data_IF_072163098447
#
_entry.id   IF_072163098447
#
_cell.length_a   1.000
_cell.length_b   1.000
_cell.length_c   1.000
_cell.angle_alpha   90.00
_cell.angle_beta   90.00
_cell.angle_gamma   90.00
#
_symmetry.space_group_name_H-M   'P 1'
#
loop_
_entity.id
_entity.type
_entity.pdbx_description
1 polymer ?
#
# COMPACT_ATOMS: atom_id res chain seq x y z
N UNK A 1 -62.51 -47.00 5.92
CA UNK A 1 -61.41 -45.67 5.81
C UNK A 1 -61.41 -45.26 7.78
N UNK A 2 -61.40 -46.41 8.52
CA UNK A 2 -60.90 -45.38 10.11
C UNK A 2 -59.82 -45.46 10.39
N UNK A 3 -58.67 -46.16 9.60
CA UNK A 3 -56.94 -45.85 9.52
C UNK A 3 -56.42 -44.77 9.66
N UNK A 4 -56.68 -44.15 8.93
CA UNK A 4 -56.43 -42.80 7.89
C UNK A 4 -56.37 -41.72 9.02
N UNK A 5 -57.48 -41.66 9.85
CA UNK A 5 -58.06 -41.03 10.83
C UNK A 5 -57.10 -40.62 12.22
N UNK A 6 -56.41 -41.78 12.29
CA UNK A 6 -55.38 -41.84 13.56
C UNK A 6 -54.02 -41.68 13.87
N UNK A 7 -53.47 -42.02 12.60
CA UNK A 7 -51.93 -41.68 11.67
C UNK A 7 -51.75 -40.24 11.61
N UNK A 8 -52.50 -39.45 11.31
CA UNK A 8 -52.64 -38.19 10.98
C UNK A 8 -51.92 -36.98 12.31
N UNK A 9 -52.73 -36.93 13.83
CA UNK A 9 -52.07 -36.18 14.35
C UNK A 9 -50.28 -36.68 15.29
N UNK A 10 -50.01 -38.29 14.84
CA UNK A 10 -48.54 -38.53 15.25
C UNK A 10 -47.61 -37.83 14.03
N UNK A 11 -48.01 -37.91 12.86
CA UNK A 11 -47.00 -37.71 12.23
C UNK A 11 -46.62 -35.92 12.03
N UNK A 12 -47.87 -35.31 12.24
CA UNK A 12 -48.01 -34.07 12.59
C UNK A 12 -47.02 -33.63 13.76
N UNK A 13 -47.13 -34.45 15.19
CA UNK A 13 -46.40 -34.29 16.20
C UNK A 13 -44.91 -34.35 16.13
N UNK A 14 -44.18 -35.58 14.63
CA UNK A 14 -43.04 -35.55 14.52
C UNK A 14 -42.44 -35.02 13.83
N UNK A 15 -43.30 -34.29 12.48
CA UNK A 15 -42.43 -32.93 11.77
C UNK A 15 -42.45 -32.01 12.82
N UNK A 16 -43.27 -31.59 13.91
CA UNK A 16 -42.56 -30.53 14.86
C UNK A 16 -41.39 -30.67 15.80
N UNK A 17 -41.24 -31.61 16.13
CA UNK A 17 -39.82 -32.28 17.10
C UNK A 17 -38.61 -32.19 15.84
N UNK A 18 -38.71 -32.31 14.49
CA UNK A 18 -38.14 -32.06 13.65
C UNK A 18 -37.27 -30.97 13.28
N UNK A 19 -38.23 -29.97 13.58
CA UNK A 19 -38.03 -28.11 13.67
C UNK A 19 -37.25 -27.40 14.81
N UNK A 20 -37.16 -28.41 15.62
CA UNK A 20 -36.50 -27.74 16.96
C UNK A 20 -35.18 -28.08 17.29
N UNK A 21 -34.45 -28.65 16.32
CA UNK A 21 -33.06 -29.24 16.27
C UNK A 21 -31.94 -28.49 15.59
N UNK A 22 -32.56 -27.28 15.07
CA UNK A 22 -31.66 -25.78 15.16
C UNK A 22 -31.85 -24.85 15.62
N UNK A 23 -31.07 -24.96 16.65
CA UNK A 23 -31.44 -23.47 17.13
C UNK A 23 -31.66 -23.55 19.08
N UNK A 24 -29.82 -24.43 19.26
CA UNK A 24 -29.39 -23.98 20.84
C UNK A 24 -27.92 -24.12 20.70
N UNK A 25 -26.94 -23.35 19.97
CA UNK A 25 -25.86 -23.05 19.79
C UNK A 25 -25.34 -21.74 20.98
N UNK A 26 -25.36 -22.43 21.99
CA UNK A 26 -25.44 -21.31 23.51
C UNK A 26 -23.27 -21.14 23.06
N UNK A 27 -22.78 -20.92 21.61
CA UNK A 27 -21.41 -20.74 21.30
C UNK A 27 -21.49 -19.40 21.56
N UNK A 28 -21.34 -18.54 23.08
CA UNK A 28 -20.87 -17.39 23.25
C UNK A 28 -19.61 -17.17 22.75
N UNK A 29 -19.30 -17.39 21.68
CA UNK A 29 -17.81 -17.37 21.16
C UNK A 29 -17.87 -16.35 19.69
N UNK A 30 -19.06 -15.21 20.15
CA UNK A 30 -19.15 -14.56 18.64
C UNK A 30 -18.30 -13.31 19.40
N UNK A 31 -16.87 -13.57 19.15
CA UNK A 31 -15.92 -12.78 19.08
C UNK A 31 -16.47 -11.37 19.02
N UNK A 32 -16.80 -10.30 20.00
CA UNK A 32 -17.33 -9.08 20.05
C UNK A 32 -16.07 -8.16 19.04
N UNK A 33 -16.11 -8.25 17.99
CA UNK A 33 -15.54 -7.54 17.08
C UNK A 33 -15.43 -6.07 17.50
N UNK A 34 -14.61 -5.80 18.03
CA UNK A 34 -14.50 -4.01 18.20
C UNK A 34 -14.37 -3.41 17.21
N UNK A 35 -15.57 -2.86 16.35
CA UNK A 35 -15.31 -1.67 15.73
C UNK A 35 -14.02 -0.98 14.84
N UNK A 36 -13.38 -0.97 15.70
CA UNK A 36 -12.01 -0.50 15.90
C UNK A 36 -10.82 -1.21 15.24
N UNK A 37 -11.07 -2.18 14.77
CA UNK A 37 -10.31 -3.65 14.51
C UNK A 37 -10.68 -4.44 13.18
N UNK A 38 -9.56 -4.54 12.50
CA UNK A 38 -10.18 -4.95 11.28
C UNK A 38 -8.93 -6.29 11.19
N UNK A 39 -9.11 -7.45 11.13
CA UNK A 39 -8.90 -8.69 10.62
C UNK A 39 -8.79 -9.11 9.20
N UNK A 40 -7.47 -8.84 9.15
CA UNK A 40 -6.80 -9.90 7.69
C UNK A 40 -6.53 -11.19 7.60
N UNK A 41 -6.24 -12.01 6.73
CA UNK A 41 -5.89 -13.42 6.83
C UNK A 41 -4.89 -12.96 5.82
N UNK A 42 -3.52 -13.55 6.06
CA UNK A 42 -2.53 -13.47 5.13
C UNK A 42 -2.07 -14.93 4.71
N UNK A 43 -1.41 -15.06 3.18
CA UNK A 43 -0.81 -16.32 3.10
C UNK A 43 0.71 -17.15 3.85
N UNK A 44 1.14 -15.21 3.96
CA UNK A 44 2.28 -15.50 4.70
C UNK A 44 2.48 -14.65 6.43
N UNK A 45 3.03 -14.87 6.95
CA UNK A 45 3.68 -14.31 7.96
C UNK A 45 4.24 -12.61 7.24
N UNK A 46 4.10 -11.70 7.85
CA UNK A 46 4.29 -10.74 7.71
C UNK A 46 5.90 -10.45 8.27
N UNK A 47 7.06 -10.01 7.66
CA UNK A 47 7.91 -10.27 7.86
C UNK A 47 8.60 -8.75 8.45
N UNK A 48 8.23 -7.79 7.73
CA UNK A 48 8.85 -6.26 8.53
C UNK A 48 7.67 -5.52 7.17
N UNK A 49 7.50 -4.08 7.97
CA UNK A 49 7.22 -2.76 7.16
C UNK A 49 8.28 -1.94 6.59
N UNK A 50 9.51 -2.06 6.93
CA UNK A 50 10.55 -1.45 6.03
C UNK A 50 10.21 -1.44 4.46
N UNK A 51 9.75 -0.56 4.25
CA UNK A 51 9.65 0.08 2.70
C UNK A 51 10.96 -0.55 1.72
N UNK A 52 11.85 -0.65 2.25
CA UNK A 52 13.42 -0.52 1.54
C UNK A 52 13.79 -1.99 1.91
N UNK A 53 13.52 -2.80 2.66
CA UNK A 53 13.81 -4.42 3.32
C UNK A 53 13.79 -5.34 2.29
N UNK A 54 12.23 -5.44 1.74
CA UNK A 54 11.12 -6.68 1.68
C UNK A 54 10.64 -6.84 0.33
N UNK A 55 10.57 -7.46 0.33
CA UNK A 55 10.15 -8.43 -1.39
C UNK A 55 8.94 -9.32 -1.21
N UNK A 56 8.43 -9.84 -0.01
CA UNK A 56 7.07 -10.28 0.05
C UNK A 56 5.94 -9.89 -0.25
N UNK A 57 5.57 -10.03 -0.19
CA UNK A 57 3.10 -10.25 -0.76
C UNK A 57 2.67 -9.68 0.43
N UNK A 58 3.07 -10.33 1.48
CA UNK A 58 2.35 -10.11 2.59
C UNK A 58 2.96 -8.47 3.29
N UNK A 59 4.00 -8.25 3.25
CA UNK A 59 4.92 -6.81 3.67
C UNK A 59 4.35 -5.99 2.90
N UNK A 60 3.97 -6.00 1.22
CA UNK A 60 3.31 -5.02 0.26
C UNK A 60 1.70 -4.94 0.65
N UNK A 61 1.43 -5.90 0.81
CA UNK A 61 0.22 -5.89 0.95
C UNK A 61 0.13 -5.20 2.50
N UNK A 62 0.70 -5.11 3.79
CA UNK A 62 0.71 -4.53 5.05
C UNK A 62 0.84 -3.21 4.41
N UNK A 63 1.67 -2.90 3.99
CA UNK A 63 2.58 -1.53 3.65
C UNK A 63 1.50 -0.25 2.75
N UNK A 64 0.78 -1.31 1.91
CA UNK A 64 -0.29 -0.64 1.18
C UNK A 64 -1.49 0.38 2.02
N UNK A 65 -1.50 -0.60 3.08
CA UNK A 65 -2.96 -0.25 4.07
C UNK A 65 -2.39 0.58 4.41
N UNK A 66 -0.81 1.07 5.05
CA UNK A 66 -0.70 2.12 5.93
C UNK A 66 0.41 3.39 5.11
N UNK A 67 0.56 3.16 4.47
CA UNK A 67 1.31 4.07 3.63
C UNK A 67 0.74 4.97 2.35
N UNK A 68 0.73 6.42 2.40
CA UNK A 68 0.25 6.66 1.13
C UNK A 68 1.22 7.52 0.21
N UNK A 69 1.33 6.78 -1.10
CA UNK A 69 2.39 7.02 -2.23
C UNK A 69 2.07 9.01 -2.61
N UNK A 70 2.66 9.15 -3.47
CA UNK A 70 2.94 10.57 -4.15
C UNK A 70 1.53 10.20 -5.21
N UNK A 71 1.55 9.38 -5.72
CA UNK A 71 0.24 8.76 -6.50
C UNK A 71 -0.36 7.88 -6.28
N UNK A 72 -1.49 7.34 -6.41
CA UNK A 72 -2.80 5.73 -6.08
C UNK A 72 -3.19 5.84 -7.12
N UNK A 73 -3.82 4.89 -7.42
CA UNK A 73 -4.64 4.00 -8.72
C UNK A 73 -6.21 4.58 -8.62
N UNK A 74 -6.65 4.46 -9.20
CA UNK A 74 -8.44 4.90 -9.06
C UNK A 74 -9.13 3.73 -9.44
N UNK A 75 -10.54 3.61 -9.01
CA UNK A 75 -11.12 2.05 -8.97
C UNK A 75 -11.31 1.78 -11.33
N UNK A 76 -10.31 2.66 -11.45
CA UNK A 76 -10.47 2.56 -13.06
C UNK A 76 -8.85 2.38 -13.60
N UNK A 77 -8.07 2.27 -12.54
CA UNK A 77 -6.95 1.76 -13.03
C UNK A 77 -5.91 3.20 -13.09
N UNK A 78 -6.48 4.45 -13.09
CA UNK A 78 -5.59 5.63 -13.86
C UNK A 78 -4.83 6.04 -12.38
N UNK A 79 -3.81 6.69 -12.39
CA UNK A 79 -3.19 7.18 -11.47
C UNK A 79 -3.97 8.84 -11.01
N UNK A 80 -3.63 9.02 -10.08
CA UNK A 80 -4.35 10.06 -9.42
C UNK A 80 -3.59 10.72 -7.88
N UNK A 81 -3.37 11.50 -7.59
CA UNK A 81 -2.58 12.32 -6.64
C UNK A 81 -3.05 11.82 -5.33
N UNK A 82 -2.33 11.28 -5.06
CA UNK A 82 -1.69 10.77 -3.17
C UNK A 82 -1.71 11.80 -2.30
N UNK A 83 -0.26 11.70 -2.25
CA UNK A 83 0.56 12.93 -0.78
C UNK A 83 0.50 14.38 -2.61
N UNK A 84 0.60 13.89 -3.29
CA UNK A 84 0.99 15.02 -4.34
C UNK A 84 -0.36 16.23 -4.43
N UNK A 85 -0.24 17.08 -4.74
CA UNK A 85 -0.60 18.35 -5.00
C UNK A 85 -1.20 18.29 -6.53
N UNK A 86 -1.48 17.57 -7.07
CA UNK A 86 -2.04 17.40 -8.78
C UNK A 86 -1.13 16.90 -9.41
N UNK A 87 -1.06 16.46 -10.44
CA UNK A 87 -0.13 15.49 -11.61
C UNK A 87 1.31 16.12 -11.77
N UNK A 88 2.32 15.63 -11.86
CA UNK A 88 3.61 16.39 -11.95
C UNK A 88 4.00 17.31 -13.24
N UNK A 89 4.49 18.29 -13.00
CA UNK A 89 4.98 19.26 -14.74
C UNK A 89 6.28 18.75 -15.27
N UNK A 90 6.13 18.00 -16.44
CA UNK A 90 6.76 17.50 -16.80
C UNK A 90 7.67 17.69 -17.87
N UNK A 91 9.21 18.11 -17.86
CA UNK A 91 9.81 18.67 -19.02
C UNK A 91 9.33 17.79 -20.66
N UNK A 92 9.64 19.15 -21.18
CA UNK A 92 9.52 18.69 -22.93
C UNK A 92 10.36 17.56 -23.47
N UNK A 93 11.21 17.20 -22.77
CA UNK A 93 12.00 16.17 -23.50
C UNK A 93 12.05 14.94 -22.27
N UNK A 94 11.17 14.99 -20.87
CA UNK A 94 10.47 14.11 -20.26
C UNK A 94 11.67 13.60 -19.43
N UNK A 95 12.78 14.30 -18.73
CA UNK A 95 13.70 14.03 -17.94
C UNK A 95 13.45 13.99 -16.55
N UNK A 96 12.51 15.55 -16.84
CA UNK A 96 12.63 16.06 -15.63
C UNK A 96 10.87 15.97 -15.13
N UNK A 97 10.65 16.22 -14.13
CA UNK A 97 9.52 16.00 -12.99
C UNK A 97 9.51 16.61 -12.06
N UNK A 98 8.65 17.66 -11.86
CA UNK A 98 8.30 18.45 -10.88
C UNK A 98 7.15 18.08 -9.98
N UNK A 99 6.94 17.65 -8.62
CA UNK A 99 5.99 17.58 -8.26
C UNK A 99 5.89 18.07 -6.65
N UNK A 100 4.48 19.17 -6.94
CA UNK A 100 4.36 19.72 -5.67
C UNK A 100 3.42 18.84 -4.65
N UNK A 101 3.40 18.81 -3.19
CA UNK A 101 3.31 18.00 -2.12
C UNK A 101 2.03 19.17 -1.60
N UNK A 102 0.62 18.37 -0.95
CA UNK A 102 -0.13 18.62 -0.52
C UNK A 102 0.18 19.30 0.71
N UNK A 103 -0.14 20.70 1.04
CA UNK A 103 0.17 21.62 1.97
C UNK A 103 -0.36 20.85 3.12
N UNK A 104 -1.39 20.37 3.69
CA UNK A 104 -2.17 19.49 4.80
C UNK A 104 -1.78 17.85 4.80
N UNK A 105 -0.79 17.46 3.79
CA UNK A 105 -0.22 16.46 4.55
C UNK A 105 0.65 16.14 5.60
N UNK A 106 0.33 15.13 6.53
CA UNK A 106 0.57 14.69 7.53
C UNK A 106 0.94 13.31 7.73
N UNK A 107 1.76 13.00 8.37
CA UNK A 107 1.93 11.64 9.18
C UNK A 107 1.85 11.18 10.42
N UNK A 108 1.29 10.26 11.05
CA UNK A 108 0.18 9.52 11.76
C UNK A 108 0.72 10.43 12.85
N UNK A 109 1.86 10.89 13.63
CA UNK A 109 2.49 11.49 14.62
C UNK A 109 2.17 13.22 14.30
N UNK A 110 1.15 13.32 13.29
CA UNK A 110 0.61 14.73 13.70
C UNK A 110 2.04 15.93 12.39
N UNK A 111 3.11 15.34 12.37
CA UNK A 111 4.25 15.96 11.81
C UNK A 111 3.95 16.31 10.01
N UNK A 112 4.35 17.32 9.59
CA UNK A 112 4.11 17.95 8.84
C UNK A 112 4.72 16.99 7.40
N UNK A 113 4.68 16.22 6.39
CA UNK A 113 4.93 15.41 5.80
C UNK A 113 6.02 16.76 4.32
N UNK A 114 6.96 16.35 3.65
CA UNK A 114 8.13 17.59 3.50
C UNK A 114 8.60 16.60 2.00
N UNK A 115 9.15 17.31 1.12
CA UNK A 115 9.73 17.40 -0.09
C UNK A 115 10.73 16.41 0.16
N UNK A 116 11.59 16.45 1.67
CA UNK A 116 12.94 16.53 2.40
C UNK A 116 12.76 14.72 2.87
N UNK A 117 11.62 14.28 2.87
CA UNK A 117 11.22 12.62 3.37
C UNK A 117 11.17 12.03 2.05
N UNK A 118 10.98 12.69 0.81
CA UNK A 118 11.10 11.76 -0.20
C UNK A 118 12.38 11.52 -0.89
N UNK A 119 13.30 12.82 -0.54
CA UNK A 119 14.88 12.58 -0.62
C UNK A 119 15.59 11.76 0.04
N UNK A 120 15.09 11.89 1.28
CA UNK A 120 15.49 10.77 2.73
C UNK A 120 15.38 9.49 2.11
N UNK A 121 14.19 9.19 1.82
CA UNK A 121 13.24 7.71 1.63
C UNK A 121 14.50 7.22 0.38
N UNK A 122 14.16 8.07 -0.67
CA UNK A 122 15.28 7.64 -2.06
C UNK A 122 16.56 7.21 -2.14
N UNK A 123 17.23 8.15 -1.26
CA UNK A 123 18.65 8.14 -1.09
C UNK A 123 19.08 6.71 -0.73
N UNK A 124 18.02 6.68 0.20
CA UNK A 124 18.66 5.18 1.48
C UNK A 124 18.50 3.97 0.40
N UNK A 125 16.75 4.37 -0.05
CA UNK A 125 16.40 3.06 -1.31
C UNK A 125 17.77 2.83 -2.22
N UNK A 126 18.46 3.67 -2.81
CA UNK A 126 19.39 3.60 -3.40
C UNK A 126 21.17 3.69 -2.93
N UNK A 127 21.34 3.52 -1.78
CA UNK A 127 22.06 3.14 -1.03
C UNK A 127 22.76 1.78 -0.70
N UNK A 128 23.56 0.70 -1.56
CA UNK A 128 24.04 -0.22 -0.89
C UNK A 128 24.12 -0.68 0.11
N UNK A 129 24.41 0.15 1.08
CA UNK A 129 24.73 -0.05 2.63
C UNK A 129 23.28 -0.25 3.34
N UNK A 130 22.18 0.26 2.77
CA UNK A 130 21.09 0.85 3.41
C UNK A 130 20.09 -0.43 2.86
N UNK A 131 20.03 -0.58 1.70
CA UNK A 131 19.00 -1.19 0.85
C UNK A 131 19.64 -1.93 -0.64
N UNK A 132 20.07 -3.30 -0.12
CA UNK A 132 20.60 -3.82 -1.04
C UNK A 132 20.28 -4.50 -2.14
N UNK A 133 18.83 -4.86 -2.00
CA UNK A 133 17.68 -5.45 -3.09
C UNK A 133 17.24 -4.48 -3.71
N UNK A 134 16.16 -3.46 -2.85
CA UNK A 134 15.44 -2.77 -3.63
C UNK A 134 15.78 -1.69 -4.60
N UNK A 135 17.02 -1.14 -4.67
CA UNK A 135 17.89 -0.12 -6.15
C UNK A 135 17.26 -0.73 -7.11
N UNK A 136 16.82 -1.80 -7.45
CA UNK A 136 16.27 -2.24 -9.17
C UNK A 136 15.06 -1.36 -9.43
N UNK A 137 13.97 -0.78 -8.56
CA UNK A 137 13.02 0.62 -9.25
C UNK A 137 13.39 1.34 -9.57
N UNK A 138 14.81 2.05 -8.63
CA UNK A 138 15.24 3.50 -9.15
C UNK A 138 16.39 3.78 -10.15
N UNK A 139 17.32 2.23 -10.07
CA UNK A 139 18.50 2.43 -10.58
C UNK A 139 18.62 2.57 -11.80
N UNK A 140 17.51 1.87 -12.74
CA UNK A 140 17.86 2.60 -14.20
C UNK A 140 17.38 3.76 -14.75
N UNK A 141 16.41 4.48 -13.65
CA UNK A 141 15.63 5.60 -14.09
C UNK A 141 15.80 6.59 -13.99
N UNK A 142 16.58 6.73 -12.26
CA UNK A 142 16.61 8.09 -11.89
C UNK A 142 18.56 8.48 -11.72
N UNK A 143 18.77 9.77 -12.40
CA UNK A 143 20.39 10.33 -12.55
C UNK A 143 20.93 10.06 -10.80
N UNK A 144 21.96 9.04 -11.76
CA UNK A 144 23.29 8.89 -10.58
C UNK A 144 22.79 7.66 -10.02
N UNK A 145 21.64 7.17 -9.86
CA UNK A 145 21.25 6.11 -8.86
C UNK A 145 21.93 4.52 -9.48
N UNK A 146 22.34 4.26 -10.71
CA UNK A 146 23.14 3.38 -10.53
C UNK A 146 24.64 3.77 -10.29
N UNK A 147 25.64 4.99 -9.94
CA UNK A 147 26.67 5.00 -10.05
C UNK A 147 26.34 5.16 -7.95
N UNK A 148 25.40 5.26 -7.70
CA UNK A 148 25.78 5.46 -6.32
C UNK A 148 25.45 3.79 -5.75
N UNK A 149 24.52 3.23 -6.44
CA UNK A 149 24.29 1.56 -6.02
C UNK A 149 25.75 0.76 -6.40
N UNK A 150 26.95 1.13 -6.60
CA UNK A 150 28.08 1.05 -7.53
C UNK A 150 28.70 1.50 -6.73
N UNK A 151 28.48 2.34 -5.47
CA UNK A 151 29.23 2.81 -4.60
C UNK A 151 30.45 3.80 -5.07
N UNK A 152 30.55 4.06 -6.79
CA UNK A 152 30.72 5.31 -7.30
C UNK A 152 30.54 6.36 -6.85
N UNK A 153 29.35 6.74 -6.82
CA UNK A 153 28.94 7.94 -6.15
C UNK A 153 28.60 8.31 -4.90
N UNK A 154 28.46 9.31 -4.22
CA UNK A 154 27.56 9.88 -2.98
C UNK A 154 26.16 9.53 -2.84
N UNK A 155 25.17 9.41 -1.76
CA UNK A 155 24.04 9.15 -1.97
C UNK A 155 22.77 10.65 -2.49
N UNK A 156 23.95 11.65 -1.65
CA UNK A 156 23.42 13.14 -2.25
C UNK A 156 23.72 13.64 -3.80
N UNK A 157 24.37 12.88 -4.67
CA UNK A 157 24.21 12.90 -5.96
C UNK A 157 23.20 12.69 -6.47
N UNK A 158 21.93 11.52 -6.09
CA UNK A 158 21.14 11.10 -6.91
C UNK A 158 20.34 12.64 -7.15
N UNK A 159 19.67 12.30 -8.54
CA UNK A 159 18.57 13.05 -9.28
C UNK A 159 17.75 13.39 -8.52
N UNK A 160 17.55 13.48 -6.90
CA UNK A 160 16.38 13.92 -6.35
C UNK A 160 16.33 15.13 -5.69
N UNK A 161 15.59 16.22 -5.46
CA UNK A 161 16.08 17.42 -4.58
C UNK A 161 14.94 17.88 -4.46
N UNK A 162 14.57 18.59 -2.54
CA UNK A 162 13.44 19.29 -2.04
C UNK A 162 14.22 20.35 -2.40
N UNK A 163 13.61 21.08 -3.48
CA UNK A 163 13.64 23.04 -3.56
C UNK A 163 12.69 23.43 -2.86
N UNK A 164 12.07 23.05 -2.29
CA UNK A 164 11.30 23.84 -1.12
C UNK A 164 10.75 22.81 -0.38
N UNK A 165 10.23 22.67 1.15
CA UNK A 165 9.15 21.70 1.63
C UNK A 165 8.44 20.88 1.33
N UNK A 166 7.79 21.32 0.39
CA UNK A 166 6.33 21.18 -0.54
C UNK A 166 6.73 20.64 -2.04
N UNK A 167 7.99 21.19 -2.54
CA UNK A 167 8.56 21.14 -3.62
C UNK A 167 9.34 19.68 -4.03
N UNK A 168 9.10 18.78 -4.76
CA UNK A 168 10.13 18.02 -5.30
C UNK A 168 10.43 17.83 -6.59
N UNK A 169 11.89 17.90 -7.04
CA UNK A 169 12.16 17.72 -8.59
C UNK A 169 13.14 16.31 -8.57
N UNK A 170 12.32 15.98 -9.57
CA UNK A 170 13.21 14.62 -10.03
C UNK A 170 14.63 14.54 -11.13
N UNK A 171 15.22 14.21 -11.89
CA UNK A 171 15.60 14.35 -12.57
C UNK A 171 16.15 12.60 -13.15
N UNK A 172 15.54 12.38 -13.89
CA UNK A 172 15.97 10.49 -14.84
C UNK A 172 17.16 10.87 -15.67
N UNK A 173 17.74 9.48 -16.45
CA UNK A 173 18.75 9.41 -16.66
C UNK A 173 18.46 10.02 -18.12
N UNK A 174 17.16 8.88 -18.83
CA UNK A 174 16.35 9.47 -19.95
C UNK A 174 14.73 9.27 -19.93
N UNK A 175 13.99 9.36 -20.85
CA UNK A 175 12.78 9.15 -20.54
C UNK A 175 12.23 8.00 -20.40
N UNK A 176 11.36 7.94 -19.35
CA UNK A 176 10.69 6.43 -19.27
C UNK A 176 9.16 6.61 -18.93
N UNK A 177 8.54 6.18 -19.89
CA UNK A 177 6.98 6.81 -19.96
C UNK A 177 6.09 5.82 -18.55
N UNK A 178 6.83 5.17 -18.05
CA UNK A 178 5.78 4.30 -17.12
C UNK A 178 6.70 5.28 -15.45
N UNK A 179 7.24 6.06 -15.53
CA UNK A 179 7.84 6.63 -14.56
C UNK A 179 7.13 6.90 -13.36
N UNK A 180 5.62 7.30 -13.55
CA UNK A 180 4.71 7.61 -12.77
C UNK A 180 4.26 6.56 -11.93
N UNK A 181 4.30 5.26 -12.55
CA UNK A 181 3.29 4.07 -12.22
C UNK A 181 5.00 3.71 -10.20
N UNK A 182 5.85 4.22 -10.69
CA UNK A 182 7.05 3.85 -9.90
C UNK A 182 6.74 5.07 -8.42
N UNK A 183 5.91 5.81 -8.51
CA UNK A 183 5.36 6.78 -7.84
C UNK A 183 4.18 6.56 -6.56
N UNK A 184 3.61 5.55 -7.28
CA UNK A 184 2.07 5.10 -6.80
C UNK A 184 2.58 3.73 -5.71
#
# INVERSE_FOLDING_TARGET
>A
MHFLKKTLPIFAILTVLLLTACGNDNDKSATKTSPDKIKFLETSELLTLNTTAEEDFASFTAQNQVFEGLYTLDQKDNFVPGVADGMPEISADQTKYTIKLKKNAKWSDGSQVTADDFVYAWRRAVDPKTAPGYSALFKDSIKNATEINEGKLPVTDLGVVATNPTTLEITLKKPVPYFISLLS
#
